data_IF_166397990314
#
_entry.id   IF_166397990314
#
_cell.length_a   1.000
_cell.length_b   1.000
_cell.length_c   1.000
_cell.angle_alpha   90.00
_cell.angle_beta   90.00
_cell.angle_gamma   90.00
#
_symmetry.space_group_name_H-M   'P 1'
#
loop_
_entity.id
_entity.type
_entity.pdbx_description
1 polymer ?
#
# COMPACT_ATOMS: atom_id res chain seq x y z
N UNK A 1 -18.16 0.39 18.01
CA UNK A 1 -19.11 -0.57 17.31
C UNK A 1 -18.13 -1.41 15.98
N UNK A 2 -17.82 -0.81 15.13
CA UNK A 2 -17.08 -1.33 13.57
C UNK A 2 -16.14 -2.06 13.82
N UNK A 3 -15.04 -1.10 14.84
CA UNK A 3 -14.12 -2.39 15.16
C UNK A 3 -14.14 -3.84 15.80
N UNK A 4 -14.97 -3.53 16.17
CA UNK A 4 -15.45 -4.87 17.32
C UNK A 4 -15.87 -5.93 16.91
N UNK A 5 -16.83 -5.53 15.56
CA UNK A 5 -17.03 -6.30 14.27
C UNK A 5 -16.13 -6.87 13.78
N UNK A 6 -15.07 -6.08 12.98
CA UNK A 6 -14.43 -6.42 12.26
C UNK A 6 -13.23 -7.44 13.31
N UNK A 7 -13.25 -6.98 14.38
CA UNK A 7 -12.30 -7.98 15.32
C UNK A 7 -12.78 -9.41 16.06
N UNK A 8 -14.05 -9.29 15.61
CA UNK A 8 -15.15 -10.71 15.59
C UNK A 8 -15.14 -11.89 14.21
N UNK A 9 -15.10 -10.57 13.01
CA UNK A 9 -15.56 -11.52 12.20
C UNK A 9 -13.58 -12.05 11.83
N UNK A 10 -12.81 -11.29 11.76
CA UNK A 10 -11.60 -11.84 11.77
C UNK A 10 -11.07 -13.16 13.05
N UNK A 11 -11.54 -13.38 13.62
CA UNK A 11 -11.19 -14.33 14.75
C UNK A 11 -12.50 -15.50 14.29
N UNK A 12 -13.13 -15.23 13.34
CA UNK A 12 -14.46 -16.38 12.85
C UNK A 12 -15.59 -16.58 14.59
N UNK A 13 -15.58 -15.23 14.81
CA UNK A 13 -16.66 -15.58 16.42
C UNK A 13 -18.17 -15.55 15.30
N UNK A 14 -18.10 -14.90 13.99
CA UNK A 14 -19.90 -14.36 13.93
C UNK A 14 -19.79 -15.58 12.61
N UNK A 15 -21.22 -16.63 13.06
CA UNK A 15 -21.89 -17.19 11.68
C UNK A 15 -22.13 -16.89 10.75
N UNK A 16 -21.75 -16.05 9.71
CA UNK A 16 -21.88 -15.68 8.45
C UNK A 16 -22.98 -16.63 8.02
N UNK A 17 -23.02 -17.85 8.14
CA UNK A 17 -23.87 -18.83 7.39
C UNK A 17 -25.67 -18.52 8.20
N UNK A 18 -25.67 -17.78 9.13
CA UNK A 18 -26.89 -17.53 9.98
C UNK A 18 -27.86 -16.53 9.34
N UNK A 19 -29.34 -16.85 9.23
CA UNK A 19 -30.09 -16.25 8.52
C UNK A 19 -29.89 -14.95 8.56
N UNK A 20 -29.96 -14.51 9.47
CA UNK A 20 -29.92 -12.79 10.46
C UNK A 20 -28.54 -12.24 9.77
N UNK A 21 -27.12 -12.89 9.81
CA UNK A 21 -26.38 -12.35 9.32
C UNK A 21 -26.12 -12.22 7.76
N UNK A 22 -27.19 -13.09 7.02
CA UNK A 22 -27.20 -12.81 5.23
C UNK A 22 -28.08 -11.54 5.31
N UNK A 23 -29.13 -11.69 6.06
CA UNK A 23 -30.12 -10.44 5.86
C UNK A 23 -29.48 -9.01 6.55
N UNK A 24 -28.88 -8.71 7.41
CA UNK A 24 -28.13 -8.10 7.51
C UNK A 24 -27.42 -7.37 6.44
N UNK A 25 -26.36 -8.30 5.54
CA UNK A 25 -25.19 -8.19 4.59
C UNK A 25 -26.01 -7.77 3.17
N UNK A 26 -27.53 -8.52 3.21
CA UNK A 26 -28.40 -8.38 1.87
C UNK A 26 -28.37 -7.09 1.77
N UNK A 27 -28.06 -6.78 -0.17
CA UNK A 27 -27.93 -5.48 -0.90
C UNK A 27 -29.72 -4.38 -0.29
N UNK A 28 -30.75 -5.48 0.11
CA UNK A 28 -31.81 -4.22 0.47
C UNK A 28 -31.79 -3.92 2.09
N UNK A 29 -30.48 -4.09 2.77
CA UNK A 29 -30.50 -3.75 4.26
C UNK A 29 -30.06 -2.38 4.19
N UNK A 30 -30.91 -1.27 4.21
CA UNK A 30 -30.23 0.27 4.46
C UNK A 30 -29.85 0.98 5.58
N UNK A 31 -30.24 -0.11 6.75
CA UNK A 31 -30.54 0.22 7.85
C UNK A 31 -29.27 0.90 8.37
N UNK A 32 -29.00 1.51 9.56
CA UNK A 32 -27.37 2.34 10.27
C UNK A 32 -26.52 0.65 10.47
N UNK A 33 -27.22 -0.44 11.37
CA UNK A 33 -26.71 -1.74 11.50
C UNK A 33 -26.10 -2.25 10.77
N UNK A 34 -27.03 -2.55 9.33
CA UNK A 34 -26.34 -3.33 7.93
C UNK A 34 -25.44 -2.36 6.63
N UNK A 35 -25.15 -0.99 7.05
CA UNK A 35 -24.20 -0.31 6.97
C UNK A 35 -22.99 -0.28 7.58
N UNK A 36 -23.18 -0.78 8.98
CA UNK A 36 -21.73 -0.88 9.69
C UNK A 36 -21.43 -2.66 9.26
N UNK A 37 -22.18 -3.38 9.57
CA UNK A 37 -21.85 -4.80 9.06
C UNK A 37 -21.19 -4.90 7.74
N UNK A 38 -21.52 -4.44 6.80
CA UNK A 38 -21.04 -4.66 5.24
C UNK A 38 -20.11 -4.11 5.27
N UNK A 39 -20.05 -2.85 5.96
CA UNK A 39 -18.70 -1.50 5.89
C UNK A 39 -17.32 -2.86 6.71
N UNK A 40 -17.67 -3.23 7.80
CA UNK A 40 -16.92 -4.31 9.17
C UNK A 40 -16.37 -5.25 8.31
N UNK A 41 -17.22 -6.12 7.39
CA UNK A 41 -16.97 -6.55 6.15
C UNK A 41 -16.19 -6.81 4.94
N UNK A 42 -16.41 -5.82 4.19
CA UNK A 42 -15.39 -5.69 3.46
C UNK A 42 -13.97 -4.97 3.74
N UNK A 43 -13.86 -4.32 4.76
CA UNK A 43 -12.70 -3.80 5.89
C UNK A 43 -12.27 -5.57 5.67
N UNK A 44 -12.60 -6.03 6.31
CA UNK A 44 -12.04 -8.03 6.86
C UNK A 44 -11.53 -8.31 5.64
N UNK A 45 -12.31 -8.61 4.69
CA UNK A 45 -11.93 -9.07 3.36
C UNK A 45 -10.90 -8.18 2.51
N UNK A 46 -10.78 -7.31 2.59
CA UNK A 46 -9.75 -6.15 2.11
C UNK A 46 -8.16 -6.65 3.12
N UNK A 47 -8.48 -6.52 4.15
CA UNK A 47 -7.24 -7.46 5.52
C UNK A 47 -6.96 -8.49 4.85
N UNK A 48 -8.00 -9.48 4.55
CA UNK A 48 -7.27 -10.71 3.97
C UNK A 48 -6.53 -10.83 2.98
N UNK A 49 -7.19 -10.27 1.86
CA UNK A 49 -6.54 -9.95 0.29
C UNK A 49 -5.27 -9.85 0.61
N UNK A 50 -5.23 -7.89 1.57
CA UNK A 50 -3.59 -7.01 1.60
C UNK A 50 -2.73 -8.53 2.17
N UNK A 51 -3.04 -9.21 3.41
CA UNK A 51 -1.95 -9.92 3.94
C UNK A 51 -1.78 -11.29 3.11
N UNK A 52 -2.45 -11.88 2.01
CA UNK A 52 -2.49 -13.46 1.51
C UNK A 52 -1.40 -12.39 0.32
N UNK A 53 -1.22 -11.06 -0.16
CA UNK A 53 -0.16 -10.28 -0.93
C UNK A 53 1.03 -10.10 0.00
N UNK A 54 1.01 -10.43 1.09
CA UNK A 54 2.45 -9.28 1.90
C UNK A 54 4.10 -10.16 1.64
N UNK A 55 3.73 -11.35 1.10
CA UNK A 55 5.07 -11.76 0.61
C UNK A 55 5.04 -11.70 -0.79
N UNK A 56 4.13 -11.15 -1.68
CA UNK A 56 4.37 -10.76 -2.88
C UNK A 56 4.82 -9.56 -3.26
N UNK A 57 5.75 -9.62 -4.22
CA UNK A 57 6.54 -7.85 -4.54
C UNK A 57 5.90 -8.26 -6.73
N UNK A 58 5.77 -6.71 -6.55
CA UNK A 58 5.61 -6.44 -8.28
C UNK A 58 6.68 -6.58 -8.81
N UNK A 59 7.24 -7.55 -9.55
CA UNK A 59 7.85 -7.78 -10.63
C UNK A 59 7.66 -6.87 -12.04
N UNK A 60 8.48 -5.28 -11.97
CA UNK A 60 7.82 -4.63 -13.14
C UNK A 60 8.76 -5.16 -14.72
N UNK A 61 9.50 -5.72 -14.76
CA UNK A 61 10.01 -6.31 -15.69
C UNK A 61 9.13 -7.97 -16.60
N UNK A 62 8.05 -8.46 -15.71
CA UNK A 62 7.91 -9.43 -15.54
C UNK A 62 6.24 -9.30 -15.49
N UNK A 63 5.65 -8.40 -15.72
CA UNK A 63 4.54 -7.78 -15.54
C UNK A 63 2.87 -9.27 -15.51
N UNK A 64 3.13 -10.16 -16.66
CA UNK A 64 2.63 -10.93 -17.26
C UNK A 64 2.49 -12.38 -15.64
N UNK A 65 3.75 -12.51 -15.10
CA UNK A 65 3.74 -13.53 -13.88
C UNK A 65 3.16 -12.84 -12.78
N UNK A 66 2.54 -11.13 -12.56
CA UNK A 66 1.99 -10.52 -11.09
C UNK A 66 0.59 -11.17 -11.57
N UNK A 67 0.11 -12.09 -12.14
CA UNK A 67 -1.53 -12.27 -12.03
C UNK A 67 -2.03 -12.20 -10.54
N UNK A 68 -1.42 -13.16 -9.92
CA UNK A 68 -2.02 -13.13 -8.46
C UNK A 68 -2.30 -12.15 -7.64
N UNK A 69 -1.27 -11.27 -7.72
CA UNK A 69 -1.69 -9.55 -7.53
C UNK A 69 -2.36 -8.92 -8.13
N UNK A 70 -2.85 -8.96 -9.56
CA UNK A 70 -3.38 -8.19 -10.25
C UNK A 70 -4.87 -8.55 -9.93
N UNK A 71 -4.94 -9.76 -9.56
CA UNK A 71 -6.85 -10.54 -8.99
C UNK A 71 -6.69 -9.97 -7.34
N UNK A 72 -6.06 -10.04 -7.09
CA UNK A 72 -5.91 -9.30 -5.65
C UNK A 72 -6.54 -8.32 -5.75
N UNK A 73 -6.20 -7.08 -6.56
CA UNK A 73 -6.37 -5.58 -6.43
C UNK A 73 -7.53 -5.72 -7.26
N UNK A 74 -8.04 -6.07 -8.12
CA UNK A 74 -9.17 -6.44 -9.10
C UNK A 74 -10.29 -6.57 -7.82
N UNK A 75 -9.95 -7.58 -7.04
CA UNK A 75 -11.05 -8.15 -5.72
C UNK A 75 -11.25 -7.08 -5.23
N UNK A 76 -9.97 -6.42 -4.20
CA UNK A 76 -10.23 -5.32 -3.66
C UNK A 76 -11.24 -4.06 -4.03
N UNK A 77 -10.84 -4.31 -5.68
CA UNK A 77 -11.51 -2.89 -6.25
C UNK A 77 -13.45 -3.24 -6.77
N UNK A 78 -13.72 -4.50 -6.59
CA UNK A 78 -15.02 -4.77 -6.77
C UNK A 78 -15.58 -4.27 -5.19
N UNK A 79 -14.45 -4.97 -4.16
CA UNK A 79 -15.59 -4.72 -2.60
C UNK A 79 -15.71 -3.21 -2.33
N UNK A 80 -14.76 -2.74 -2.96
CA UNK A 80 -14.83 -1.25 -2.37
C UNK A 80 -15.91 -0.08 -3.43
N UNK A 81 -15.80 -0.71 -4.64
CA UNK A 81 -16.92 -0.26 -5.60
C UNK A 81 -18.44 -0.31 -5.15
N UNK A 82 -18.64 -1.99 -4.94
CA UNK A 82 -19.70 -2.52 -4.44
C UNK A 82 -20.65 -1.74 -2.98
N UNK A 83 -19.53 -1.56 -2.16
CA UNK A 83 -20.00 -0.72 -1.25
C UNK A 83 -20.34 0.87 -0.95
N UNK A 84 -19.66 1.23 -2.43
CA UNK A 84 -19.83 2.59 -2.26
C UNK A 84 -21.00 3.17 -3.05
N UNK A 85 -21.15 1.80 -4.47
CA UNK A 85 -22.16 1.93 -4.42
C UNK A 85 -23.72 1.97 -4.13
N UNK A 86 -23.62 1.32 -2.95
CA UNK A 86 -24.90 1.76 -1.86
C UNK A 86 -24.71 2.74 -0.89
N UNK A 87 -23.85 2.91 -0.78
CA UNK A 87 -23.49 3.85 0.71
C UNK A 87 -22.40 4.71 0.23
N UNK A 88 -23.12 5.82 -0.84
CA UNK A 88 -21.79 6.90 -1.35
C UNK A 88 -21.46 7.85 -0.39
N UNK A 89 -21.94 8.16 0.66
CA UNK A 89 -21.31 8.64 1.58
C UNK A 89 -20.41 8.43 2.34
N UNK A 90 -19.64 7.41 2.56
CA UNK A 90 -18.68 6.32 3.22
C UNK A 90 -17.98 6.27 2.22
N UNK A 91 -17.58 6.57 0.78
CA UNK A 91 -17.32 6.37 0.03
C UNK A 91 -15.28 6.76 0.31
N UNK A 92 -15.61 8.19 0.57
CA UNK A 92 -14.46 8.46 0.78
C UNK A 92 -13.51 8.16 2.08
N UNK A 93 -14.09 8.18 2.92
CA UNK A 93 -13.75 7.53 4.23
C UNK A 93 -13.07 5.77 4.34
N UNK A 94 -14.05 5.53 3.65
CA UNK A 94 -13.25 4.32 2.86
C UNK A 94 -12.29 3.91 1.94
N UNK A 95 -11.82 4.86 1.23
CA UNK A 95 -10.79 4.73 0.21
C UNK A 95 -9.35 5.48 1.03
N UNK A 96 -10.06 6.17 1.77
CA UNK A 96 -8.37 6.78 2.64
C UNK A 96 -8.03 5.40 3.66
N UNK A 97 -9.08 4.87 3.88
CA UNK A 97 -8.79 3.97 5.23
C UNK A 97 -7.83 2.63 4.19
N UNK A 98 -8.54 2.53 3.23
CA UNK A 98 -7.98 1.42 2.12
C UNK A 98 -6.38 1.89 1.71
N UNK A 99 -6.37 2.77 1.59
CA UNK A 99 -4.83 3.32 1.43
C UNK A 99 -3.92 3.32 2.35
N UNK A 100 -4.53 3.71 3.57
CA UNK A 100 -3.68 3.70 4.76
C UNK A 100 -3.36 2.20 5.07
N UNK A 101 -4.31 1.16 5.08
CA UNK A 101 -4.12 0.09 5.09
C UNK A 101 -2.41 -0.50 3.66
N UNK A 102 -2.86 -0.21 2.85
CA UNK A 102 -2.15 -0.75 1.64
C UNK A 102 -0.33 -0.15 2.22
N UNK A 103 -0.12 1.37 2.44
CA UNK A 103 0.49 1.83 2.90
C UNK A 103 1.54 1.15 4.15
N UNK A 104 0.50 0.68 5.25
CA UNK A 104 0.95 0.44 6.31
C UNK A 104 1.60 -1.18 6.17
N UNK A 105 0.79 -2.16 4.81
CA UNK A 105 1.47 -3.19 4.91
C UNK A 105 2.52 -3.85 3.56
N UNK A 106 2.42 -2.48 2.68
CA UNK A 106 3.12 -2.67 1.82
C UNK A 106 4.38 -1.40 0.87
N UNK A 107 4.14 -0.25 2.02
CA UNK A 107 4.82 0.89 2.03
C UNK A 107 4.21 1.70 0.96
N UNK A 108 4.83 2.53 0.48
CA UNK A 108 4.43 3.81 -0.58
C UNK A 108 4.61 3.33 -1.49
N UNK A 109 6.03 2.56 -2.24
CA UNK A 109 6.12 2.38 -3.14
C UNK A 109 5.34 1.43 -4.11
N UNK A 110 4.72 0.71 -2.98
CA UNK A 110 3.60 -0.35 -3.84
C UNK A 110 2.35 0.43 -4.18
N UNK A 111 2.15 1.79 -3.47
CA UNK A 111 1.55 2.70 -4.16
C UNK A 111 1.50 3.62 -4.90
N UNK A 112 2.46 3.99 -5.40
CA UNK A 112 2.80 4.45 -6.53
C UNK A 112 3.40 3.55 -7.84
N UNK A 113 3.31 2.45 -7.37
CA UNK A 113 3.71 1.52 -9.06
C UNK A 113 2.01 0.96 -9.19
N UNK A 114 1.23 0.93 -7.88
CA UNK A 114 0.25 0.25 -8.86
C UNK A 114 -0.66 1.62 -9.33
N UNK A 115 -0.45 2.74 -8.64
CA UNK A 115 -1.33 3.69 -8.85
C UNK A 115 -1.07 5.14 -10.02
N UNK A 116 0.55 4.62 -10.48
CA UNK A 116 0.80 5.41 -11.16
C UNK A 116 1.72 4.78 -12.67
N UNK A 117 1.71 3.38 -12.68
CA UNK A 117 2.03 2.55 -13.32
C UNK A 117 0.95 2.54 -14.70
N UNK A 118 1.18 2.57 -15.79
CA UNK A 118 -0.17 2.97 -16.74
C UNK A 118 -0.84 1.56 -17.67
N UNK A 119 0.00 0.61 -17.11
CA UNK A 119 -0.22 -1.09 -17.41
C UNK A 119 -0.50 -1.64 -16.30
N UNK A 120 -0.41 -1.56 -15.04
CA UNK A 120 -0.87 -2.19 -13.82
C UNK A 120 -2.36 -1.20 -13.75
N UNK A 121 -2.10 0.17 -13.87
CA UNK A 121 -3.38 0.93 -12.96
C UNK A 121 -4.41 0.55 -14.09
N UNK A 122 -4.19 1.34 -15.27
CA UNK A 122 -5.52 1.53 -15.87
C UNK A 122 -6.28 0.14 -16.33
N UNK A 123 -5.48 -1.17 -16.52
CA UNK A 123 -6.44 -2.78 -16.31
C UNK A 123 -6.47 -3.57 -15.56
N UNK A 124 -6.38 -3.49 -14.24
CA UNK A 124 -6.38 -4.18 -13.19
C UNK A 124 -7.36 -3.29 -11.73
N UNK A 125 -7.29 -2.27 -11.43
CA UNK A 125 -7.69 -1.60 -10.48
C UNK A 125 -8.29 -0.59 -10.57
N UNK A 126 -8.09 0.35 -12.31
CA UNK A 126 -8.47 2.17 -12.38
C UNK A 126 -9.11 2.11 -13.76
N UNK A 127 -9.78 1.46 -14.29
CA UNK A 127 -11.04 1.83 -14.94
C UNK A 127 -11.92 2.58 -14.33
N UNK A 128 -12.57 2.02 -13.13
CA UNK A 128 -13.79 2.66 -12.66
C UNK A 128 -13.26 3.28 -11.15
N UNK A 129 -12.38 2.96 -10.68
CA UNK A 129 -11.81 3.73 -9.58
C UNK A 129 -11.11 5.32 -9.50
N UNK A 130 -10.35 5.37 -10.67
CA UNK A 130 -9.55 6.59 -11.02
C UNK A 130 -10.97 7.71 -11.11
N UNK A 131 -12.04 7.31 -11.43
CA UNK A 131 -12.55 9.08 -11.64
C UNK A 131 -12.99 9.31 -10.19
N UNK A 132 -12.85 8.91 -8.98
CA UNK A 132 -12.68 9.30 -7.74
C UNK A 132 -11.83 10.30 -7.42
N UNK A 133 -11.88 11.49 -6.99
CA UNK A 133 -10.71 12.59 -6.98
C UNK A 133 -10.11 11.83 -6.57
N UNK A 134 -9.94 11.44 -5.29
CA UNK A 134 -8.73 10.91 -4.07
C UNK A 134 -7.99 10.29 -5.01
N UNK A 135 -8.32 9.20 -5.94
CA UNK A 135 -7.09 8.64 -6.76
C UNK A 135 -6.38 9.04 -7.61
N UNK A 136 -7.43 9.85 -8.40
CA UNK A 136 -6.46 11.29 -9.15
C UNK A 136 -5.28 12.15 -9.00
N UNK A 137 -5.56 12.28 -7.16
CA UNK A 137 -4.47 13.16 -6.69
C UNK A 137 -2.91 12.27 -6.52
N UNK A 138 -2.91 10.86 -6.90
CA UNK A 138 -2.18 10.32 -6.44
C UNK A 138 -1.20 10.54 -7.71
N UNK A 139 0.11 10.70 -7.55
CA UNK A 139 1.04 11.37 -8.38
C UNK A 139 2.40 10.23 -8.68
N UNK A 140 3.17 10.28 -9.75
CA UNK A 140 4.57 9.15 -9.02
C UNK A 140 5.03 10.61 -8.69
N UNK A 141 5.74 10.40 -7.23
CA UNK A 141 7.11 11.30 -7.11
C UNK A 141 8.02 11.42 -7.66
N UNK A 142 8.35 12.62 -8.25
CA UNK A 142 9.69 13.04 -8.63
C UNK A 142 10.83 12.75 -8.15
N UNK A 143 11.73 12.39 -8.16
CA UNK A 143 12.69 11.46 -7.36
C UNK A 143 13.57 12.94 -6.00
N UNK A 144 13.48 14.27 -6.69
CA UNK A 144 13.77 15.22 -6.48
C UNK A 144 12.74 15.77 -5.41
N UNK A 145 11.17 15.90 -5.51
CA UNK A 145 10.19 16.30 -4.56
C UNK A 145 10.06 15.06 -3.53
N UNK A 146 10.82 14.14 -2.65
CA UNK A 146 10.81 13.33 -2.22
C UNK A 146 10.72 13.32 -0.75
N UNK A 147 10.06 14.57 -0.06
CA UNK A 147 10.48 14.36 1.56
C UNK A 147 10.67 13.64 2.43
N UNK A 148 9.64 12.26 1.63
CA UNK A 148 10.11 10.86 2.67
C UNK A 148 11.23 10.14 1.90
N UNK A 149 12.37 10.86 1.46
CA UNK A 149 13.74 9.96 1.24
C UNK A 149 14.31 9.79 2.47
N UNK A 150 14.03 8.52 2.84
CA UNK A 150 14.46 7.71 4.38
C UNK A 150 16.26 8.15 4.38
N UNK A 151 17.05 8.70 3.48
CA UNK A 151 18.27 8.72 3.53
C UNK A 151 18.22 10.62 3.60
N UNK A 152 17.01 11.17 3.48
CA UNK A 152 17.03 12.84 3.62
C UNK A 152 17.11 12.76 5.21
N UNK A 153 16.19 12.29 6.28
CA UNK A 153 15.89 12.22 6.95
C UNK A 153 16.73 11.46 8.31
N UNK A 154 17.95 10.24 7.73
CA UNK A 154 18.74 9.77 8.48
C UNK A 154 20.14 10.61 8.43
N UNK A 155 20.35 11.17 7.06
CA UNK A 155 21.59 11.38 6.31
C UNK A 155 22.12 12.81 6.56
N UNK A 156 20.37 13.77 6.60
CA UNK A 156 20.47 15.04 6.18
C UNK A 156 20.67 15.64 4.53
N UNK A 157 20.28 16.85 4.61
CA UNK A 157 19.87 17.11 3.01
C UNK A 157 21.10 17.19 1.79
N UNK A 158 22.36 17.24 2.52
CA UNK A 158 23.18 17.63 1.02
C UNK A 158 24.72 16.89 0.77
N UNK A 159 24.94 16.39 1.97
CA UNK A 159 26.62 15.96 2.22
C UNK A 159 25.91 14.20 1.66
N UNK A 160 25.46 13.50 2.07
CA UNK A 160 25.43 12.16 1.60
C UNK A 160 24.31 12.05 0.42
N UNK A 161 23.45 13.02 -0.01
CA UNK A 161 22.90 13.12 -1.21
C UNK A 161 23.18 12.89 -2.14
N UNK A 162 24.51 13.30 -2.60
CA UNK A 162 24.92 13.58 -3.51
C UNK A 162 26.12 12.44 -4.15
N UNK A 163 26.38 11.58 -2.93
CA UNK A 163 26.65 10.13 -3.39
C UNK A 163 25.94 9.04 -3.56
N UNK A 164 24.66 9.17 -2.71
CA UNK A 164 23.83 8.18 -2.91
C UNK A 164 23.26 8.38 -4.55
N UNK A 165 22.91 9.56 -4.86
CA UNK A 165 22.92 10.01 -6.28
C UNK A 165 23.76 9.83 -7.15
N UNK A 166 25.33 9.54 -7.11
CA UNK A 166 26.39 9.21 -7.68
C UNK A 166 26.16 7.81 -7.92
N UNK A 167 25.70 6.88 -7.12
CA UNK A 167 25.63 5.47 -6.66
C UNK A 167 24.49 5.12 -7.81
N UNK A 168 23.40 5.95 -7.53
CA UNK A 168 22.07 5.45 -8.20
C UNK A 168 22.27 5.37 -9.48
N UNK A 169 22.88 6.88 -10.26
CA UNK A 169 23.35 7.38 -11.34
C UNK A 169 24.34 6.35 -12.12
N UNK A 170 24.92 5.78 -11.16
CA UNK A 170 26.07 4.76 -11.75
C UNK A 170 25.47 3.57 -12.26
N UNK A 171 24.43 3.69 -13.17
CA UNK A 171 24.36 2.41 -14.00
C UNK A 171 25.40 1.91 -14.38
N UNK A 172 25.81 0.50 -14.00
CA UNK A 172 25.81 -0.75 -15.25
C UNK A 172 24.98 -1.72 -14.74
N UNK A 173 24.41 -1.91 -16.21
CA UNK A 173 24.21 -3.24 -17.05
C UNK A 173 23.66 -4.23 -15.61
N UNK A 174 23.05 -4.20 -14.53
CA UNK A 174 22.87 -5.11 -13.92
C UNK A 174 21.54 -5.54 -13.19
N UNK A 175 20.71 -6.44 -13.39
CA UNK A 175 19.76 -6.83 -12.78
C UNK A 175 19.21 -6.15 -11.50
N UNK A 176 18.09 -5.55 -11.64
CA UNK A 176 17.18 -5.28 -10.70
C UNK A 176 17.67 -5.67 -9.13
N UNK A 177 17.50 -6.97 -9.11
CA UNK A 177 18.31 -8.07 -8.07
C UNK A 177 19.51 -7.32 -6.80
N UNK A 178 20.06 -6.69 -8.00
CA UNK A 178 21.66 -6.70 -7.49
C UNK A 178 21.72 -5.06 -7.09
N UNK A 179 20.63 -4.42 -7.41
CA UNK A 179 20.96 -2.70 -7.22
C UNK A 179 20.79 -2.52 -5.18
N UNK A 180 20.10 -3.41 -5.01
CA UNK A 180 19.97 -3.51 -3.48
C UNK A 180 20.93 -3.70 -2.71
N UNK A 181 21.46 -4.93 -3.11
CA UNK A 181 22.61 -5.67 -2.60
C UNK A 181 23.91 -4.49 -2.92
N UNK A 182 23.99 -4.16 -3.91
CA UNK A 182 24.55 -3.11 -4.57
C UNK A 182 25.14 -1.69 -3.83
N UNK A 183 23.50 -1.04 -3.54
CA UNK A 183 23.02 -0.06 -2.33
C UNK A 183 23.17 -0.25 -0.99
N UNK A 184 23.37 -1.42 -0.54
CA UNK A 184 23.92 -1.74 1.01
C UNK A 184 24.94 -2.62 0.80
N UNK A 185 25.91 -2.73 0.47
CA UNK A 185 27.52 -2.59 0.11
C UNK A 185 27.98 -1.63 0.26
N UNK A 186 27.82 -0.66 -0.57
CA UNK A 186 28.28 0.69 -0.73
C UNK A 186 27.93 1.69 0.44
N UNK A 187 26.30 1.72 0.70
CA UNK A 187 26.30 2.23 2.15
C UNK A 187 26.53 1.49 3.79
N UNK A 188 27.55 0.29 3.85
CA UNK A 188 27.47 -0.32 4.68
C UNK A 188 28.72 0.74 5.56
N UNK A 189 29.36 1.19 4.56
CA UNK A 189 30.96 1.39 4.59
C UNK A 189 30.53 3.15 5.58
N UNK A 190 29.81 3.55 5.37
CA UNK A 190 28.64 5.02 5.57
C UNK A 190 27.85 4.72 6.65
N UNK A 191 27.17 3.55 7.19
CA UNK A 191 26.96 2.95 8.45
C UNK A 191 27.83 3.03 9.68
N UNK A 192 28.96 2.41 9.27
CA UNK A 192 29.77 2.07 10.32
C UNK A 192 31.04 3.23 10.25
N UNK A 193 31.10 4.63 9.46
CA UNK A 193 31.52 5.50 9.51
C UNK A 193 30.56 6.61 10.69
N UNK A 194 28.91 6.46 10.68
CA UNK A 194 28.44 7.51 11.37
C UNK A 194 28.46 6.88 12.90
N UNK A 195 28.90 5.67 13.05
CA UNK A 195 28.68 5.19 14.51
C UNK A 195 30.01 5.55 14.89
N UNK A 196 31.52 5.93 14.43
CA UNK A 196 32.15 6.88 14.94
C UNK A 196 32.46 7.81 15.58
N UNK A 197 31.13 8.57 14.30
CA UNK A 197 30.92 10.28 15.17
C UNK A 197 30.37 10.77 15.86
N UNK A 198 29.30 9.34 16.05
CA UNK A 198 28.65 9.63 17.56
C UNK A 198 29.03 9.40 18.80
N UNK A 199 30.12 8.62 18.84
CA UNK A 199 31.44 7.91 19.88
C UNK A 199 32.09 9.56 20.31
N UNK A 200 32.51 10.12 19.18
CA UNK A 200 33.18 11.00 19.19
C UNK A 200 33.14 12.34 19.72
N UNK A 201 31.31 12.68 19.64
CA UNK A 201 30.30 13.81 20.25
C UNK A 201 30.14 13.33 21.55
N UNK A 202 30.66 11.97 22.25
CA UNK A 202 30.05 11.85 23.52
C UNK A 202 31.49 12.10 24.53
N UNK A 203 32.32 12.61 24.17
CA UNK A 203 33.47 13.03 24.92
C UNK A 203 33.79 13.74 24.55
N UNK A 204 33.25 14.55 24.76
CA UNK A 204 33.70 16.56 24.78
C UNK A 204 32.54 17.43 25.90
#
# INVERSE_FOLDING_TARGET
>A
LNRCLELMLLKKKVNEDSKDWKKLCGKDDTSNLGCVVKISKVKVDIINIISNMVYEDIDLSQLAENQSIFNSLEEMSKLLLDFSSCYKQYERALYVWFLKQLYMWKGIHWIEIIFTQPNVGMKYLFGKLKINNIFCSLRARTFHDNPFNPFIGVYGGNTYMNNIQRIMHHKSSVSPHNIYHEIITQLFPLINSSEHHLNDQSQS
#
